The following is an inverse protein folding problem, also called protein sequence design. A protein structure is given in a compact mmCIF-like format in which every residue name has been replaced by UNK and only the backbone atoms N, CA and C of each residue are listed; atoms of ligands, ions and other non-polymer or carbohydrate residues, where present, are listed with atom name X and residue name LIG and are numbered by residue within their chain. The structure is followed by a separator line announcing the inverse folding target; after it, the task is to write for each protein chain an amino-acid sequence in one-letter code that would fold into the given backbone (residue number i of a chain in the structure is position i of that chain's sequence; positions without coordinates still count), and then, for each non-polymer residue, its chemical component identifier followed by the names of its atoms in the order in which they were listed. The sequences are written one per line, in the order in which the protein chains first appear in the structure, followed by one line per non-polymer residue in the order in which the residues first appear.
data_IF_942301211357
#
_entry.id   IF_942301211357
#
_cell.length_a   1.000
_cell.length_b   1.000
_cell.length_c   1.000
_cell.angle_alpha   90.00
_cell.angle_beta   90.00
_cell.angle_gamma   90.00
#
_symmetry.space_group_name_H-M   'P 1'
#
loop_
_entity.id
_entity.type
_entity.pdbx_description
1 polymer ?
#
# COMPACT_ATOMS: atom_id res chain seq x y z
N UNK A 1 30.26 -7.25 4.52
CA UNK A 1 29.37 -6.48 3.68
C UNK A 1 30.07 -6.49 1.99
N UNK A 2 29.27 -7.34 1.50
CA UNK A 2 29.31 -6.91 -0.15
C UNK A 2 28.83 -5.74 -0.30
N UNK A 3 29.82 -5.12 -1.19
CA UNK A 3 29.21 -3.88 -2.21
C UNK A 3 27.79 -3.73 -2.66
N UNK A 4 27.23 -4.85 -2.77
CA UNK A 4 25.86 -4.93 -3.10
C UNK A 4 24.65 -4.81 -1.76
N UNK A 5 25.24 -5.53 -0.58
CA UNK A 5 24.29 -5.33 0.83
C UNK A 5 24.52 -3.80 0.68
N UNK A 6 25.20 -2.68 0.42
CA UNK A 6 25.69 -1.21 0.85
C UNK A 6 24.46 -0.35 0.13
N UNK A 7 24.34 -0.72 -1.51
CA UNK A 7 23.14 -0.94 -1.87
C UNK A 7 21.78 -0.91 -1.71
N UNK A 8 21.71 -2.59 -1.26
CA UNK A 8 20.38 -2.73 -1.23
C UNK A 8 19.74 -2.66 0.06
N UNK A 9 20.41 -2.54 1.15
CA UNK A 9 19.73 -1.80 2.18
C UNK A 9 19.71 -0.70 2.24
N UNK A 10 20.12 0.59 1.91
CA UNK A 10 18.99 1.67 1.48
C UNK A 10 17.71 1.86 0.67
N UNK A 11 18.49 0.92 -0.62
CA UNK A 11 16.94 1.07 -1.51
C UNK A 11 15.94 0.03 -0.59
N UNK A 12 16.09 -1.29 -0.26
CA UNK A 12 15.22 -1.56 0.68
C UNK A 12 14.32 -0.25 1.95
N UNK A 13 15.60 0.11 2.53
CA UNK A 13 14.60 1.35 3.33
C UNK A 13 14.07 1.89 2.84
N UNK A 14 14.31 2.58 1.67
CA UNK A 14 13.80 3.84 0.99
C UNK A 14 12.24 3.34 0.71
N UNK A 15 12.35 2.13 -0.03
CA UNK A 15 10.89 1.29 -0.65
C UNK A 15 10.11 0.93 0.44
N UNK A 16 10.85 0.61 1.86
CA UNK A 16 9.39 0.40 3.30
C UNK A 16 8.88 1.78 3.46
N UNK A 17 9.71 2.87 3.14
CA UNK A 17 9.47 4.23 4.08
C UNK A 17 8.57 4.68 2.93
N UNK A 18 8.71 4.47 1.60
CA UNK A 18 7.65 5.20 0.76
C UNK A 18 6.46 4.15 0.41
N UNK A 19 6.36 2.98 0.58
CA UNK A 19 5.51 1.63 0.38
C UNK A 19 4.77 2.06 1.78
N UNK A 20 5.22 2.12 3.00
CA UNK A 20 4.64 1.54 4.31
C UNK A 20 3.81 3.06 4.50
N UNK A 21 4.64 4.67 4.34
CA UNK A 21 4.69 6.10 4.86
C UNK A 21 3.17 6.24 3.38
N UNK A 22 2.92 6.14 2.40
CA UNK A 22 2.25 6.52 1.13
C UNK A 22 1.04 5.59 1.78
N UNK A 23 1.14 4.30 2.02
CA UNK A 23 -0.29 3.70 2.28
C UNK A 23 -0.55 4.09 3.27
N UNK A 24 -0.19 4.58 4.80
CA UNK A 24 -0.67 5.07 6.27
C UNK A 24 -1.27 6.48 5.93
N UNK A 25 -0.65 7.33 4.88
CA UNK A 25 -1.12 8.42 4.36
C UNK A 25 -2.53 8.17 3.64
N UNK A 26 -2.32 7.46 2.57
CA UNK A 26 -3.86 6.94 1.96
C UNK A 26 -4.97 6.91 2.50
N UNK A 27 -4.75 5.63 3.69
CA UNK A 27 -5.88 5.47 4.64
C UNK A 27 -5.94 6.11 5.64
N UNK A 28 -5.24 7.38 6.02
CA UNK A 28 -5.62 8.29 6.61
C UNK A 28 -6.61 9.68 5.91
N UNK A 29 -6.27 9.95 4.79
CA UNK A 29 -6.92 10.55 3.90
C UNK A 29 -8.55 9.91 3.88
N UNK A 30 -8.64 8.31 3.15
CA UNK A 30 -9.84 8.10 3.61
C UNK A 30 -10.58 7.99 4.69
N UNK A 31 -10.43 7.76 5.72
CA UNK A 31 -10.66 8.06 7.18
C UNK A 31 -11.42 9.56 7.46
N UNK A 32 -10.28 10.40 6.88
CA UNK A 32 -10.33 12.14 6.90
C UNK A 32 -11.97 12.01 5.96
N UNK A 33 -11.79 11.90 5.35
CA UNK A 33 -13.28 12.21 4.13
C UNK A 33 -14.15 11.31 4.62
N UNK A 34 -14.35 10.41 5.13
CA UNK A 34 -15.52 9.52 6.12
C UNK A 34 -16.05 11.05 6.47
N UNK A 35 -15.04 11.52 7.88
CA UNK A 35 -15.19 12.56 8.92
C UNK A 35 -15.64 13.63 8.68
N UNK A 36 -15.16 14.14 6.99
CA UNK A 36 -15.35 15.38 6.89
C UNK A 36 -15.64 15.58 5.22
N UNK A 37 -16.72 15.30 4.88
CA UNK A 37 -17.07 15.21 3.06
C UNK A 37 -16.30 16.06 2.93
N UNK A 38 -16.50 17.82 2.97
CA UNK A 38 -15.91 18.14 2.63
C UNK A 38 -14.17 17.82 1.58
N UNK A 39 -13.59 16.78 2.30
CA UNK A 39 -12.20 16.63 2.51
C UNK A 39 -12.55 15.57 1.09
N UNK A 40 -13.47 14.72 0.42
CA UNK A 40 -13.45 13.71 -0.72
C UNK A 40 -12.98 14.35 -2.03
N UNK A 41 -13.01 15.71 -1.84
CA UNK A 41 -12.06 16.04 -3.25
C UNK A 41 -10.63 15.92 -3.61
N UNK A 42 -10.34 16.47 -2.36
CA UNK A 42 -9.02 16.60 -1.95
C UNK A 42 -8.59 15.20 -2.37
N UNK A 43 -8.80 14.08 -1.31
CA UNK A 43 -8.38 12.37 -1.22
C UNK A 43 -8.71 12.19 -2.94
N UNK A 44 -10.00 12.55 -3.32
CA UNK A 44 -9.73 11.99 -5.13
C UNK A 44 -8.59 12.95 -6.23
N UNK A 45 -8.41 13.68 -5.54
CA UNK A 45 -7.02 14.28 -6.59
C UNK A 45 -5.51 13.58 -5.82
N UNK A 46 -5.44 13.53 -4.79
CA UNK A 46 -3.82 13.07 -4.31
C UNK A 46 -3.43 11.68 -4.26
N UNK A 47 -4.95 10.55 -4.43
CA UNK A 47 -5.23 9.39 -4.53
C UNK A 47 -4.01 8.62 -5.36
N UNK A 48 -3.76 9.06 -6.46
CA UNK A 48 -2.97 8.58 -7.91
C UNK A 48 -1.64 8.51 -7.65
N UNK A 49 -0.96 10.06 -6.90
CA UNK A 49 -0.10 10.10 -6.90
C UNK A 49 0.66 9.34 -5.76
N UNK A 50 -0.21 9.19 -4.67
CA UNK A 50 -0.12 8.10 -4.06
C UNK A 50 -0.02 7.12 -3.52
N UNK A 51 -0.61 6.15 -4.50
CA UNK A 51 -0.65 4.66 -4.93
C UNK A 51 0.54 4.61 -5.85
N UNK A 52 1.37 5.67 -6.59
CA UNK A 52 2.46 5.44 -7.47
C UNK A 52 3.37 5.64 -6.58
N UNK A 53 3.74 6.08 -5.30
CA UNK A 53 4.74 6.16 -4.15
C UNK A 53 4.67 4.51 -3.52
N UNK A 54 2.94 4.09 -3.11
CA UNK A 54 3.16 2.98 -2.99
C UNK A 54 3.96 1.56 -3.77
N UNK A 55 3.10 1.69 -5.06
CA UNK A 55 3.85 0.60 -6.02
C UNK A 55 5.59 1.00 -5.96
N UNK A 56 5.85 2.37 -6.06
CA UNK A 56 7.62 2.94 -6.18
C UNK A 56 8.05 1.89 -5.12
N UNK A 57 7.65 2.12 -4.21
CA UNK A 57 8.10 1.64 -2.31
C UNK A 57 8.11 0.35 -2.19
N UNK A 58 6.84 -0.60 -3.19
CA UNK A 58 6.83 -1.87 -2.96
C UNK A 58 7.98 -2.79 -4.21
N UNK A 59 7.89 -1.61 -5.45
CA UNK A 59 8.49 -2.20 -6.34
C UNK A 59 10.31 -2.01 -5.51
N UNK A 60 10.80 -1.56 -5.42
CA UNK A 60 12.29 -1.34 -4.26
C UNK A 60 12.26 -2.52 -3.60
N UNK A 61 11.17 -2.22 -2.26
CA UNK A 61 11.40 -3.48 -1.45
C UNK A 61 11.34 -5.12 -2.14
N UNK A 62 10.65 -5.30 -2.84
CA UNK A 62 10.51 -6.27 -3.48
C UNK A 62 11.93 -6.96 -4.86
N UNK A 63 12.55 -5.56 -4.49
CA UNK A 63 13.72 -5.96 -5.88
C UNK A 63 15.22 -6.26 -4.74
N UNK A 64 15.18 -5.34 -3.92
CA UNK A 64 16.29 -5.32 -2.86
C UNK A 64 16.25 -6.67 -1.86
N UNK A 65 14.72 -7.38 -1.94
CA UNK A 65 14.34 -8.42 -1.25
C UNK A 65 14.85 -9.96 -2.07
N UNK A 66 14.77 -9.59 -3.58
CA UNK A 66 15.37 -10.66 -4.92
C UNK A 66 16.48 -11.02 -4.70
N UNK A 67 17.17 -9.16 -4.54
CA UNK A 67 18.93 -9.00 -4.52
C UNK A 67 19.55 -9.70 -3.60
N UNK A 68 18.86 -10.01 -2.32
CA UNK A 68 19.34 -10.70 -1.03
C UNK A 68 19.25 -11.84 -1.48
N UNK A 69 18.72 -12.64 -1.72
CA UNK A 69 18.44 -14.19 -2.17
C UNK A 69 18.73 -14.20 -3.09
N UNK A 70 19.20 -13.70 -4.47
CA UNK A 70 20.80 -13.82 -5.29
C UNK A 70 21.82 -14.08 -4.08
N UNK A 71 22.07 -13.16 -3.15
CA UNK A 71 23.33 -13.12 -2.87
C UNK A 71 23.50 -14.96 -1.91
N UNK A 72 22.49 -15.54 -1.91
CA UNK A 72 22.51 -16.76 -1.17
C UNK A 72 21.82 -16.56 0.24
N UNK A 73 21.21 -15.99 0.64
CA UNK A 73 20.35 -15.78 2.17
C UNK A 73 19.78 -16.76 1.97
N UNK A 74 19.34 -17.70 3.19
CA UNK A 74 19.18 -19.16 3.50
C UNK A 74 17.27 -18.53 3.75
N UNK A 75 17.02 -19.65 2.88
CA UNK A 75 15.44 -19.98 3.34
C UNK A 75 15.03 -20.42 4.40
N UNK A 76 14.74 -19.07 5.09
CA UNK A 76 13.89 -19.45 6.48
C UNK A 76 12.41 -19.63 6.71
N UNK A 77 11.42 -19.84 7.57
CA UNK A 77 10.29 -19.95 7.64
C UNK A 77 9.58 -18.47 8.05
N UNK A 78 10.38 -17.60 8.40
CA UNK A 78 10.47 -16.22 8.59
C UNK A 78 10.65 -15.73 7.26
N UNK A 79 11.18 -15.79 6.43
CA UNK A 79 11.04 -14.95 4.94
C UNK A 79 10.25 -15.78 3.91
N UNK A 80 9.64 -17.08 4.54
CA UNK A 80 8.70 -17.26 3.20
C UNK A 80 7.01 -16.66 3.77
N UNK A 81 7.27 -16.88 4.93
CA UNK A 81 6.20 -15.54 5.32
C UNK A 81 6.38 -14.43 5.26
N UNK A 82 7.21 -13.66 5.08
CA UNK A 82 7.52 -12.60 4.68
C UNK A 82 7.55 -12.41 2.80
N UNK A 83 7.91 -13.33 1.94
CA UNK A 83 7.35 -13.61 0.83
C UNK A 83 6.03 -13.54 0.51
N UNK A 84 5.19 -14.37 1.30
CA UNK A 84 3.88 -14.56 1.23
C UNK A 84 2.88 -13.62 1.40
N UNK A 85 3.25 -12.58 2.50
CA UNK A 85 2.98 -11.00 2.97
C UNK A 85 3.07 -9.87 1.62
N UNK A 86 4.05 -10.43 0.93
CA UNK A 86 3.97 -9.15 -0.37
C UNK A 86 3.76 -9.75 -1.78
N UNK A 87 3.73 -11.09 -1.75
CA UNK A 87 2.93 -11.72 -2.73
C UNK A 87 0.94 -10.67 -2.56
N UNK A 88 0.87 -11.29 -1.44
CA UNK A 88 -0.60 -11.01 -0.66
C UNK A 88 -0.88 -9.45 -0.94
N UNK A 89 0.45 -8.63 -0.49
CA UNK A 89 0.34 -7.38 -1.13
C UNK A 89 0.14 -6.48 -2.49
N UNK A 90 1.02 -7.44 -3.58
CA UNK A 90 0.71 -7.49 -5.02
C UNK A 90 -0.37 -8.15 -5.62
N UNK A 91 -1.15 -8.99 -4.90
CA UNK A 91 -2.22 -9.46 -5.43
C UNK A 91 -3.82 -8.24 -4.95
N UNK A 92 -3.14 -7.67 -3.59
CA UNK A 92 -4.43 -6.79 -3.55
C UNK A 92 -4.72 -5.74 -3.93
N UNK A 93 -3.12 -4.77 -4.39
CA UNK A 93 -3.46 -3.93 -5.23
C UNK A 93 -3.66 -3.72 -6.26
N UNK A 94 -3.75 -4.54 -7.51
CA UNK A 94 -4.43 -4.42 -8.01
C UNK A 94 -6.30 -4.65 -8.39
N UNK A 95 -6.60 -5.65 -7.38
CA UNK A 95 -7.71 -5.49 -6.43
C UNK A 95 -8.48 -3.96 -6.61
N UNK A 96 -7.77 -3.55 -5.38
CA UNK A 96 -7.95 -1.99 -5.22
C UNK A 96 -8.02 -1.12 -6.40
N UNK A 97 -6.80 -1.18 -7.08
CA UNK A 97 -6.85 0.00 -7.96
C UNK A 97 -7.79 -0.28 -9.22
N UNK A 98 -8.08 -1.21 -9.55
CA UNK A 98 -8.64 -1.90 -11.04
C UNK A 98 -10.53 -2.08 -10.81
N UNK A 99 -10.61 -2.40 -9.67
CA UNK A 99 -11.74 -2.57 -9.05
C UNK A 99 -12.58 -2.15 -7.91
N UNK A 100 -12.02 -1.40 -6.98
CA UNK A 100 -12.86 -1.24 -6.07
C UNK A 100 -12.61 0.35 -5.57
N UNK A 101 -11.58 0.93 -6.44
CA UNK A 101 -10.81 2.48 -6.60
C UNK A 101 -11.96 3.17 -7.63
N UNK A 102 -12.28 2.21 -8.96
CA UNK A 102 -12.95 2.94 -9.82
C UNK A 102 -14.72 2.85 -9.37
N UNK A 103 -15.38 2.16 -8.42
CA UNK A 103 -16.52 2.01 -7.81
C UNK A 103 -16.56 2.93 -7.15
N UNK A 104 -15.63 3.50 -6.55
CA UNK A 104 -15.54 4.10 -5.13
C UNK A 104 -15.78 5.91 -6.12
N UNK A 105 -14.88 5.94 -7.17
CA UNK A 105 -14.93 7.53 -8.11
C UNK A 105 -16.07 7.05 -8.70
N UNK A 106 -17.16 6.63 -9.21
CA UNK A 106 -17.90 6.62 -9.91
C UNK A 106 -19.38 6.42 -9.38
N UNK A 107 -19.08 6.31 -8.05
CA UNK A 107 -20.36 6.65 -7.00
C UNK A 107 -20.30 8.04 -6.22
N UNK A 108 -18.87 8.50 -6.09
CA UNK A 108 -18.66 9.69 -5.58
C UNK A 108 -19.68 10.62 -5.95
N UNK A 109 -20.20 11.82 -4.63
CA UNK A 109 -21.04 12.76 -5.12
C UNK A 109 -20.42 13.95 -5.43
N UNK A 110 -21.42 14.69 -5.98
CA UNK A 110 -20.98 15.42 -6.66
C UNK A 110 -20.05 16.81 -5.33
N UNK A 111 -19.90 18.05 -5.40
CA UNK A 111 -19.38 18.93 -4.29
C UNK A 111 -20.54 19.45 -3.75
N UNK A 112 -21.09 19.14 -2.57
CA UNK A 112 -21.95 20.08 -2.19
C UNK A 112 -23.62 18.92 -2.02
N UNK A 113 -23.44 17.69 -2.92
CA UNK A 113 -24.30 16.83 -2.96
C UNK A 113 -24.27 15.81 -1.45
N UNK A 114 -25.10 15.06 -1.00
CA UNK A 114 -25.18 14.03 0.60
C UNK A 114 -24.78 12.77 -0.55
N UNK A 115 -24.25 12.01 0.07
CA UNK A 115 -23.47 10.30 -0.02
C UNK A 115 -24.61 9.51 -0.08
N UNK A 116 -24.99 9.48 -1.78
CA UNK A 116 -25.84 8.32 -1.28
C UNK A 116 -25.82 7.01 -1.03
N UNK A 117 -26.38 6.11 -0.64
CA UNK A 117 -25.92 4.48 -0.52
C UNK A 117 -24.91 3.72 -1.02
N UNK A 118 -25.06 3.79 -2.56
CA UNK A 118 -24.23 2.94 -3.25
C UNK A 118 -22.73 3.41 -2.86
N UNK A 119 -22.34 4.82 -2.81
CA UNK A 119 -21.36 5.52 -2.06
C UNK A 119 -20.66 5.12 -0.76
N UNK A 120 -21.64 5.15 -0.25
CA UNK A 120 -21.15 4.30 1.04
C UNK A 120 -20.79 3.24 1.27
N UNK A 121 -21.68 2.20 0.55
CA UNK A 121 -21.35 0.48 0.47
C UNK A 121 -19.65 0.68 0.03
N UNK A 122 -19.85 1.56 -1.39
CA UNK A 122 -18.01 1.60 -2.22
C UNK A 122 -17.08 1.85 -1.23
N UNK A 123 -17.27 3.07 -0.40
CA UNK A 123 -16.54 3.53 0.53
C UNK A 123 -16.15 2.63 1.69
N UNK A 124 -17.36 1.81 2.40
CA UNK A 124 -16.90 1.12 3.06
C UNK A 124 -16.15 -0.31 2.75
N UNK A 125 -16.36 -0.86 1.55
CA UNK A 125 -15.39 -1.78 0.81
C UNK A 125 -13.74 -1.28 0.72
N UNK A 126 -14.01 0.22 0.05
CA UNK A 126 -12.85 0.68 -0.11
C UNK A 126 -11.83 0.69 1.18
N UNK A 127 -12.41 1.40 1.98
CA UNK A 127 -11.75 1.12 3.29
C UNK A 127 -10.85 0.25 3.54
N UNK A 128 -12.50 -1.06 4.15
CA UNK A 128 -11.72 -2.28 4.58
C UNK A 128 -10.24 -3.16 3.86
N UNK A 129 -10.48 -2.88 1.93
CA UNK A 129 -9.22 -2.90 1.80
C UNK A 129 -8.35 -2.44 1.92
N UNK A 130 -8.00 -0.99 1.89
CA UNK A 130 -6.98 0.14 2.33
C UNK A 130 -6.52 -0.31 4.04
N UNK A 131 -7.49 -0.48 4.63
CA UNK A 131 -6.89 -1.60 5.91
C UNK A 131 -6.40 -2.19 6.09
N UNK A 132 -6.75 -3.60 5.19
CA UNK A 132 -5.73 -4.76 4.76
C UNK A 132 -4.36 -4.38 4.14
N UNK A 133 -4.11 -3.96 3.51
CA UNK A 133 -3.13 -3.77 2.54
C UNK A 133 -2.13 -2.84 3.28
N UNK A 134 -2.68 -1.99 3.93
CA UNK A 134 -1.81 -0.72 5.11
C UNK A 134 -1.16 -2.42 5.93
N UNK A 135 -2.38 -2.97 6.83
CA UNK A 135 -1.49 -3.96 7.85
C UNK A 135 -0.81 -5.14 6.90
N UNK A 136 -0.92 -5.59 5.83
CA UNK A 136 0.04 -6.40 5.38
C UNK A 136 1.42 -5.61 5.00
N UNK A 137 1.11 -4.04 4.44
CA UNK A 137 2.35 -3.15 4.70
C UNK A 137 3.35 -3.26 6.32
N UNK A 138 2.73 -3.29 7.09
CA UNK A 138 3.76 -3.17 8.19
C UNK A 138 3.81 -4.62 8.98
N UNK A 139 3.39 -5.49 8.18
CA UNK A 139 3.62 -6.94 8.78
C UNK A 139 4.90 -7.06 7.66
N UNK A 140 5.27 -6.95 6.14
CA UNK A 140 6.04 -7.12 5.59
C UNK A 140 7.09 -6.49 6.27
N UNK A 141 6.96 -5.32 7.23
CA UNK A 141 7.45 -4.64 7.64
C UNK A 141 8.50 -4.89 8.66
N UNK A 142 7.64 -5.74 9.79
CA UNK A 142 8.19 -6.43 11.10
C UNK A 142 8.52 -7.46 10.68
N UNK A 143 8.67 -8.50 9.91
CA UNK A 143 8.96 -9.45 9.16
C UNK A 143 10.47 -9.00 8.66
N UNK A 144 11.31 -8.33 8.08
CA UNK A 144 11.90 -7.17 7.42
C UNK A 144 13.01 -7.03 8.42
N UNK A 145 12.65 -6.20 9.92
CA UNK A 145 13.42 -5.98 10.77
C UNK A 145 14.94 -7.00 11.10
N UNK A 146 14.79 -7.70 10.76
CA UNK A 146 15.91 -9.01 11.42
C UNK A 146 16.81 -8.99 10.31
N UNK A 147 16.91 -9.08 9.05
CA UNK A 147 17.80 -9.11 8.27
C UNK A 147 19.29 -8.60 8.84
#
# INVERSE_FOLDING_TARGET
MTWLNTVLVPVHLLGLALGVGAATVKLALVLRSRSKPAFLPVFLEVRRPITRFIIGGLALATLSGIGWLVEGYPWSPRLVAKVAVVAAIWALGPLIDNVVEPRLVRTAPAAGEAAGAAFLAAQRTYLVCEVAATLLMYAAFALGVSL
#
